data_IF_909113746451
#
_entry.id   IF_909113746451
#
_cell.length_a   1.000
_cell.length_b   1.000
_cell.length_c   1.000
_cell.angle_alpha   90.00
_cell.angle_beta   90.00
_cell.angle_gamma   90.00
#
_symmetry.space_group_name_H-M   'P 1'
#
loop_
_entity.id
_entity.type
_entity.pdbx_description
1 polymer ?
#
# COMPACT_ATOMS: atom_id res chain seq x y z
N UNK A 1 -6.87 27.91 64.43
CA UNK A 1 -6.90 26.19 64.47
C UNK A 1 -7.67 26.06 63.98
N UNK A 2 -7.84 24.87 63.14
CA UNK A 2 -6.66 23.76 62.95
C UNK A 2 -6.95 23.41 61.37
N UNK A 3 -5.82 22.48 60.83
CA UNK A 3 -5.91 22.36 58.91
C UNK A 3 -6.52 21.12 59.39
N UNK A 4 -7.21 20.43 57.83
CA UNK A 4 -7.58 19.03 57.24
C UNK A 4 -6.84 18.95 55.92
N UNK A 5 -5.58 18.78 55.88
CA UNK A 5 -5.05 18.70 54.49
C UNK A 5 -5.32 17.18 54.03
N UNK A 6 -6.15 17.11 52.71
CA UNK A 6 -5.82 15.52 51.85
C UNK A 6 -5.15 15.64 51.11
N UNK A 7 -3.79 15.59 51.12
CA UNK A 7 -2.99 15.17 50.02
C UNK A 7 -3.24 14.38 48.96
N UNK A 8 -3.26 14.63 47.82
CA UNK A 8 -4.01 14.25 46.69
C UNK A 8 -2.58 14.14 45.52
N UNK A 9 -1.54 13.20 45.59
CA UNK A 9 -0.19 13.18 44.25
C UNK A 9 -0.72 13.66 42.84
N UNK A 10 -1.18 14.88 42.66
CA UNK A 10 -0.74 15.41 40.79
C UNK A 10 0.28 14.55 40.12
N UNK A 11 0.12 13.60 39.09
CA UNK A 11 0.95 13.06 38.51
C UNK A 11 0.89 13.78 37.27
N UNK A 12 2.24 14.75 36.48
CA UNK A 12 1.82 15.51 35.30
C UNK A 12 1.47 14.77 34.14
N UNK A 13 0.35 15.47 33.57
CA UNK A 13 -0.37 14.60 32.04
C UNK A 13 1.03 14.59 31.23
N UNK A 14 1.68 13.64 30.81
CA UNK A 14 2.34 13.71 29.74
C UNK A 14 1.67 14.29 28.47
N UNK A 15 2.57 14.91 27.40
CA UNK A 15 2.13 15.72 26.35
C UNK A 15 1.26 14.89 25.60
N UNK A 16 0.27 14.25 25.05
CA UNK A 16 -0.10 14.09 23.94
C UNK A 16 0.28 14.75 22.84
N UNK A 17 1.12 13.44 22.06
CA UNK A 17 1.16 13.12 20.79
C UNK A 17 0.56 14.19 19.68
N UNK A 18 0.24 15.45 19.20
CA UNK A 18 -0.87 16.44 18.15
C UNK A 18 -0.55 15.37 16.91
N UNK A 19 -1.32 14.74 16.76
CA UNK A 19 -1.25 13.92 14.82
C UNK A 19 -1.39 15.33 14.60
N UNK A 20 -0.70 15.35 13.16
CA UNK A 20 -0.39 16.24 12.19
C UNK A 20 -2.02 16.13 11.58
N UNK A 21 -3.17 16.93 11.13
CA UNK A 21 -4.35 16.83 10.55
C UNK A 21 -3.77 17.16 8.94
N UNK A 22 -3.82 16.39 7.96
CA UNK A 22 -3.57 16.71 6.61
C UNK A 22 -4.93 16.78 6.35
N UNK A 23 -5.16 17.92 6.13
CA UNK A 23 -6.33 18.47 5.05
C UNK A 23 -6.08 18.57 3.50
N UNK A 24 -6.92 17.40 2.87
CA UNK A 24 -7.15 17.35 1.45
C UNK A 24 -8.13 18.62 0.98
N UNK A 25 -7.36 19.54 -0.06
CA UNK A 25 -8.46 20.90 -0.40
C UNK A 25 -8.65 20.14 -1.63
N UNK A 26 -9.60 20.55 -1.94
CA UNK A 26 -10.46 19.84 -3.09
C UNK A 26 -9.98 20.52 -4.21
N UNK A 27 -9.41 20.18 -5.32
CA UNK A 27 -8.34 20.69 -6.61
C UNK A 27 -9.36 22.02 -7.21
N UNK A 28 -9.00 23.09 -6.81
CA UNK A 28 -9.30 24.33 -8.23
C UNK A 28 -8.63 25.09 -9.19
N UNK A 29 -9.08 24.83 -9.92
CA UNK A 29 -8.07 25.14 -11.62
C UNK A 29 -8.78 26.22 -11.81
N UNK A 30 -6.88 26.82 -12.03
CA UNK A 30 -6.53 28.21 -12.66
C UNK A 30 -5.29 28.02 -13.87
N UNK A 31 -5.56 28.59 -14.75
CA UNK A 31 -4.48 28.17 -15.42
C UNK A 31 -3.25 28.98 -15.85
N UNK A 32 -2.36 28.07 -15.56
CA UNK A 32 -0.89 29.08 -15.52
C UNK A 32 0.51 28.54 -16.67
N UNK A 33 0.66 29.83 -17.13
CA UNK A 33 1.59 29.49 -18.49
C UNK A 33 3.05 28.35 -18.47
N UNK A 34 2.69 27.87 -19.79
CA UNK A 34 3.99 26.86 -20.23
C UNK A 34 5.61 27.65 -20.05
N UNK A 35 5.99 26.42 -19.24
CA UNK A 35 7.74 26.78 -19.55
C UNK A 35 8.05 25.22 -19.64
N UNK A 36 8.19 25.01 -21.08
CA UNK A 36 8.61 23.40 -21.39
C UNK A 36 9.90 22.84 -20.48
N UNK A 37 9.17 22.08 -19.30
CA UNK A 37 10.69 21.35 -18.86
C UNK A 37 11.53 20.41 -20.00
N UNK A 38 12.66 20.23 -19.71
CA UNK A 38 13.88 19.59 -20.42
C UNK A 38 13.48 17.94 -20.79
N UNK A 39 13.25 17.67 -21.67
CA UNK A 39 13.04 16.18 -22.40
C UNK A 39 13.77 15.31 -21.62
N UNK A 40 12.95 14.94 -20.54
CA UNK A 40 13.22 13.26 -19.74
C UNK A 40 12.49 12.47 -20.62
N UNK A 41 12.23 11.47 -21.60
CA UNK A 41 11.43 10.88 -22.70
C UNK A 41 10.67 10.05 -21.96
N UNK A 42 9.82 10.24 -20.79
CA UNK A 42 8.51 10.08 -20.60
C UNK A 42 7.56 10.06 -21.26
N UNK A 43 7.89 9.76 -21.99
CA UNK A 43 6.69 8.66 -23.09
C UNK A 43 6.48 7.60 -23.10
N UNK A 44 6.42 6.71 -22.03
CA UNK A 44 5.16 5.63 -22.23
C UNK A 44 4.23 5.55 -21.18
N UNK A 45 2.95 6.19 -21.52
CA UNK A 45 1.85 5.36 -21.13
C UNK A 45 1.93 4.07 -20.82
N UNK A 46 1.88 3.69 -19.54
CA UNK A 46 2.34 2.49 -18.79
C UNK A 46 0.98 1.50 -19.34
N UNK A 47 0.69 1.14 -20.45
CA UNK A 47 -0.56 0.64 -21.49
C UNK A 47 -1.01 -0.60 -20.17
N UNK A 48 -1.69 -0.26 -19.47
CA UNK A 48 -2.75 -1.90 -19.50
C UNK A 48 -3.29 -2.49 -20.23
N UNK A 49 -3.33 -2.31 -21.26
CA UNK A 49 -3.27 -3.39 -22.65
C UNK A 49 -2.20 -4.05 -22.46
N UNK A 50 -1.11 -4.03 -21.59
CA UNK A 50 0.22 -5.46 -22.10
C UNK A 50 -0.12 -6.46 -21.06
N UNK A 51 -1.20 -6.23 -19.99
CA UNK A 51 -1.94 -7.86 -19.32
C UNK A 51 -2.98 -7.82 -19.50
N UNK A 52 -2.46 -9.00 -19.92
CA UNK A 52 -4.42 -10.01 -20.13
C UNK A 52 -5.29 -10.86 -19.21
N UNK A 53 -5.93 -11.20 -19.07
CA UNK A 53 -6.83 -11.60 -17.86
C UNK A 53 -6.43 -13.07 -17.67
N UNK A 54 -5.54 -13.64 -18.65
CA UNK A 54 -5.81 -15.13 -18.35
C UNK A 54 -4.15 -15.72 -18.28
N UNK A 55 -3.05 -14.82 -18.64
CA UNK A 55 -1.58 -15.36 -17.83
C UNK A 55 -1.29 -15.14 -16.60
N UNK A 56 -0.66 -16.10 -15.95
CA UNK A 56 -0.05 -16.11 -15.05
C UNK A 56 1.23 -15.39 -15.29
N UNK A 57 1.60 -13.96 -14.02
CA UNK A 57 2.90 -13.48 -14.69
C UNK A 57 3.72 -14.07 -13.68
N UNK A 58 5.09 -14.56 -13.98
CA UNK A 58 6.47 -14.25 -12.87
C UNK A 58 6.74 -12.63 -12.27
N UNK A 59 6.84 -13.15 -10.75
CA UNK A 59 7.44 -11.97 -10.41
C UNK A 59 8.82 -12.46 -9.55
N UNK A 60 10.03 -12.30 -9.60
CA UNK A 60 11.07 -11.85 -9.53
C UNK A 60 12.05 -10.23 -9.07
N UNK A 61 12.20 -10.27 -7.97
CA UNK A 61 12.98 -8.66 -7.59
C UNK A 61 14.72 -9.60 -7.35
N UNK A 62 15.48 -10.25 -7.48
CA UNK A 62 16.68 -11.19 -7.51
C UNK A 62 17.50 -10.02 -8.33
N UNK A 63 18.65 -9.17 -7.49
CA UNK A 63 19.25 -8.29 -8.08
C UNK A 63 18.89 -7.11 -8.86
N UNK A 64 17.62 -6.67 -8.23
CA UNK A 64 17.06 -5.29 -8.43
C UNK A 64 17.12 -4.55 -7.81
N UNK A 65 17.92 -3.26 -7.65
CA UNK A 65 17.64 -1.90 -6.68
C UNK A 65 16.50 -2.17 -6.35
N UNK A 66 16.17 -0.59 -5.24
CA UNK A 66 14.74 -0.65 -4.70
C UNK A 66 14.08 -0.15 -5.67
N UNK A 67 14.69 1.12 -6.38
CA UNK A 67 13.89 1.90 -7.52
C UNK A 67 13.09 0.55 -8.74
N UNK A 68 13.83 -0.01 -8.95
CA UNK A 68 13.03 -1.56 -9.54
C UNK A 68 12.18 -2.08 -9.10
N UNK A 69 12.66 -2.51 -8.08
CA UNK A 69 11.38 -3.20 -7.21
C UNK A 69 10.88 -2.32 -7.13
N UNK A 70 10.23 -1.01 -6.99
CA UNK A 70 8.84 -0.40 -6.62
C UNK A 70 8.48 -0.54 -8.39
N UNK A 71 9.29 -0.23 -9.39
CA UNK A 71 8.75 -0.56 -10.57
C UNK A 71 7.92 -1.86 -11.03
N UNK A 72 8.46 -2.79 -10.36
CA UNK A 72 8.09 -4.14 -10.51
C UNK A 72 6.55 -4.26 -9.72
N UNK A 73 6.55 -3.69 -8.45
CA UNK A 73 5.34 -3.18 -7.57
C UNK A 73 3.97 -2.44 -8.39
N UNK A 74 4.54 -1.61 -8.59
CA UNK A 74 3.95 -1.10 -9.84
C UNK A 74 3.41 -1.41 -11.06
N UNK A 75 3.76 -2.78 -11.59
CA UNK A 75 3.61 -3.48 -12.33
C UNK A 75 2.45 -4.45 -12.23
N UNK A 76 3.19 -5.32 -10.70
CA UNK A 76 1.65 -6.05 -9.94
C UNK A 76 0.44 -5.44 -9.98
N UNK A 77 0.11 -3.98 -9.48
CA UNK A 77 -0.49 -3.24 -9.26
C UNK A 77 -1.50 -3.14 -11.06
N UNK A 78 -1.06 -3.14 -11.92
CA UNK A 78 -1.57 -2.75 -12.85
C UNK A 78 -2.30 -3.94 -13.54
N UNK A 79 -1.14 -5.41 -13.40
CA UNK A 79 -1.71 -6.41 -13.46
C UNK A 79 -3.30 -6.45 -12.88
N UNK A 80 -3.09 -6.72 -11.48
CA UNK A 80 -4.56 -6.72 -10.56
C UNK A 80 -5.47 -5.79 -11.24
N UNK A 81 -5.32 -4.86 -11.43
CA UNK A 81 -6.27 -3.93 -11.66
C UNK A 81 -6.71 -4.81 -13.04
N UNK A 82 -6.12 -5.53 -14.56
CA UNK A 82 -6.50 -5.61 -15.38
C UNK A 82 -7.11 -7.24 -14.87
N UNK A 83 -6.87 -8.02 -13.93
CA UNK A 83 -7.58 -8.71 -13.95
C UNK A 83 -8.99 -8.22 -12.75
N UNK A 84 -9.11 -7.52 -11.77
CA UNK A 84 -10.19 -6.75 -11.54
C UNK A 84 -11.42 -6.12 -12.51
N UNK A 85 -10.83 -5.36 -13.82
CA UNK A 85 -12.03 -4.82 -14.64
C UNK A 85 -12.23 -6.01 -15.72
N UNK A 86 -11.52 -6.81 -16.21
CA UNK A 86 -11.62 -7.63 -17.03
C UNK A 86 -12.76 -9.03 -16.55
N UNK A 87 -12.19 -9.29 -15.68
CA UNK A 87 -13.40 -10.28 -15.29
C UNK A 87 -14.19 -10.57 -13.74
N UNK A 88 -13.90 -9.38 -12.82
CA UNK A 88 -14.89 -8.80 -11.90
C UNK A 88 -14.23 -9.57 -10.98
N UNK A 89 -12.98 -10.41 -10.82
CA UNK A 89 -12.21 -11.27 -9.99
C UNK A 89 -12.27 -10.38 -8.53
N UNK A 90 -12.69 -11.27 -7.83
CA UNK A 90 -12.62 -10.66 -6.18
C UNK A 90 -10.76 -10.46 -5.63
N UNK A 91 -10.77 -9.48 -5.10
CA UNK A 91 -9.36 -8.94 -4.27
C UNK A 91 -8.13 -9.94 -3.93
N UNK A 92 -8.82 -10.97 -3.13
CA UNK A 92 -7.90 -11.87 -2.73
C UNK A 92 -7.59 -13.06 -3.80
N UNK A 93 -8.86 -13.76 -4.49
CA UNK A 93 -8.24 -14.15 -5.73
C UNK A 93 -7.40 -13.60 -6.59
N UNK A 94 -7.30 -12.34 -6.72
CA UNK A 94 -6.24 -11.49 -7.33
C UNK A 94 -4.99 -12.18 -6.63
N UNK A 95 -5.14 -11.93 -5.48
CA UNK A 95 -3.64 -11.73 -4.82
C UNK A 95 -2.99 -13.13 -4.70
N UNK A 96 -3.96 -14.01 -4.55
CA UNK A 96 -3.54 -15.43 -4.69
C UNK A 96 -2.80 -16.15 -6.04
N UNK A 97 -3.39 -15.08 -7.41
CA UNK A 97 -2.57 -15.48 -8.71
C UNK A 97 -1.39 -14.52 -8.52
N UNK A 98 -1.36 -13.54 -8.18
CA UNK A 98 0.11 -13.25 -7.98
C UNK A 98 1.20 -13.46 -7.22
N UNK A 99 0.66 -14.35 -5.58
CA UNK A 99 1.36 -15.25 -5.20
C UNK A 99 1.84 -16.51 -5.68
N UNK A 100 0.88 -16.80 -6.57
CA UNK A 100 1.57 -17.95 -7.61
C UNK A 100 2.51 -17.91 -8.47
N UNK A 101 2.51 -16.22 -8.91
CA UNK A 101 3.76 -16.24 -9.75
C UNK A 101 4.71 -15.63 -9.26
N UNK A 102 5.29 -15.77 -7.72
CA UNK A 102 6.81 -15.21 -6.86
C UNK A 102 7.32 -16.28 -7.42
N UNK A 103 8.58 -15.85 -7.70
CA UNK A 103 9.55 -16.56 -7.61
C UNK A 103 10.74 -15.76 -7.02
N UNK A 104 12.37 -16.36 -7.03
CA UNK A 104 13.30 -15.99 -6.70
C UNK A 104 12.79 -15.37 -4.69
N UNK A 105 13.55 -14.13 -4.47
CA UNK A 105 13.54 -13.81 -3.25
C UNK A 105 11.85 -13.34 -2.90
N UNK A 106 11.09 -13.49 -3.78
CA UNK A 106 9.57 -13.31 -3.48
C UNK A 106 8.82 -14.18 -3.05
N UNK A 107 9.31 -15.24 -3.81
CA UNK A 107 8.81 -16.56 -2.92
C UNK A 107 9.36 -17.05 -2.00
N UNK A 108 10.85 -17.06 -1.43
CA UNK A 108 11.36 -17.09 -0.67
C UNK A 108 10.99 -16.21 0.68
N UNK A 109 10.54 -14.72 0.47
CA UNK A 109 9.99 -14.25 1.80
C UNK A 109 8.55 -14.98 1.67
N UNK A 110 8.11 -15.18 0.98
CA UNK A 110 6.15 -15.62 1.05
C UNK A 110 6.35 -16.81 1.92
N UNK A 111 7.19 -18.11 1.33
CA UNK A 111 7.24 -18.87 1.66
C UNK A 111 7.87 -19.00 3.24
N UNK A 112 8.94 -18.92 3.49
CA UNK A 112 9.87 -19.15 4.66
C UNK A 112 9.94 -17.76 5.99
N UNK A 113 9.51 -16.62 5.38
CA UNK A 113 9.62 -15.06 6.26
C UNK A 113 8.37 -15.13 6.76
N UNK A 114 7.50 -15.22 6.42
CA UNK A 114 6.05 -14.77 6.50
C UNK A 114 5.31 -16.43 7.26
N UNK A 115 5.00 -16.34 8.71
CA UNK A 115 4.26 -17.37 9.48
C UNK A 115 2.44 -17.34 8.71
N UNK A 116 2.02 -18.58 9.15
CA UNK A 116 0.71 -18.46 8.77
C UNK A 116 0.09 -17.56 8.85
N UNK A 117 -0.18 -17.11 10.18
CA UNK A 117 -0.89 -16.06 10.71
C UNK A 117 -0.85 -14.69 9.82
N UNK A 118 0.69 -14.59 10.00
CA UNK A 118 0.58 -13.23 8.92
C UNK A 118 0.35 -13.33 7.90
N UNK A 119 0.44 -14.68 6.93
CA UNK A 119 -0.31 -15.03 5.36
C UNK A 119 -1.70 -14.56 5.93
N UNK A 120 -2.43 -14.74 6.61
CA UNK A 120 -3.63 -15.02 6.77
C UNK A 120 -4.16 -12.98 6.96
N UNK A 121 -3.48 -12.54 7.51
CA UNK A 121 -3.58 -11.24 7.76
C UNK A 121 -3.50 -10.36 6.47
N UNK A 122 -2.49 -10.91 5.78
CA UNK A 122 -2.52 -10.58 4.05
C UNK A 122 -3.82 -10.66 3.56
N UNK A 123 -4.04 -11.89 3.99
CA UNK A 123 -5.08 -12.29 2.79
C UNK A 123 -6.22 -12.69 3.18
N UNK A 124 -7.07 -11.64 4.42
CA UNK A 124 -7.96 -11.63 4.95
C UNK A 124 -8.31 -9.70 4.88
N UNK A 125 -7.48 -9.23 4.34
CA UNK A 125 -7.59 -7.77 4.47
C UNK A 125 -8.55 -7.27 4.53
N UNK A 126 -9.24 -5.93 5.25
CA UNK A 126 -10.28 -5.11 4.33
C UNK A 126 -9.82 -3.47 4.44
N UNK A 127 -10.57 -2.78 3.57
CA UNK A 127 -10.46 -1.59 3.24
C UNK A 127 -11.02 -1.27 4.79
N UNK A 128 -10.05 -0.17 5.27
CA UNK A 128 -10.43 0.47 6.41
C UNK A 128 -10.71 2.18 6.44
N UNK A 129 -11.63 2.99 7.19
CA UNK A 129 -11.36 4.27 7.02
C UNK A 129 -9.99 4.74 8.15
N UNK A 130 -10.10 6.38 7.88
CA UNK A 130 -9.26 6.96 9.05
C UNK A 130 -8.99 6.79 10.14
N UNK A 131 -10.53 5.92 10.76
CA UNK A 131 -10.38 5.93 12.02
C UNK A 131 -10.64 3.89 12.71
N UNK A 132 -10.05 3.07 11.16
CA UNK A 132 -9.69 2.10 11.30
C UNK A 132 -11.20 1.27 11.56
N UNK A 133 -12.55 1.75 10.80
CA UNK A 133 -14.28 0.71 10.72
C UNK A 133 -13.61 0.84 9.38
N UNK A 134 -14.16 -1.08 9.30
CA UNK A 134 -14.24 -1.60 7.77
C UNK A 134 -15.34 -0.76 6.98
N UNK A 135 -15.13 -0.82 6.08
CA UNK A 135 -15.79 0.00 4.90
C UNK A 135 -16.87 -1.05 4.24
N UNK A 136 -17.94 -0.73 4.21
CA UNK A 136 -18.56 -1.54 3.33
C UNK A 136 -19.07 -1.26 1.92
N UNK A 137 -19.48 -2.03 0.80
CA UNK A 137 -20.38 -2.40 -0.16
C UNK A 137 -21.92 -1.10 0.00
N UNK A 138 -22.24 -1.66 -1.21
CA UNK A 138 -23.42 -1.21 -1.50
C UNK A 138 -24.04 -2.20 -0.32
N UNK A 139 -24.30 -3.68 -0.62
CA UNK A 139 -25.14 -4.90 -0.19
C UNK A 139 -24.54 -5.00 0.93
N UNK A 140 -23.81 -4.56 2.06
CA UNK A 140 -23.31 -4.58 3.49
C UNK A 140 -22.15 -5.53 3.68
N UNK A 141 -21.49 -5.76 2.18
CA UNK A 141 -20.90 -6.70 2.41
C UNK A 141 -18.95 -5.78 2.83
N UNK A 142 -18.09 -6.72 3.78
CA UNK A 142 -16.37 -5.67 3.77
C UNK A 142 -15.86 -5.58 2.26
N UNK A 143 -15.61 -4.66 2.13
CA UNK A 143 -14.96 -4.40 0.94
C UNK A 143 -13.18 -4.57 0.94
N UNK A 144 -12.46 -5.65 0.39
CA UNK A 144 -11.56 -5.97 0.46
C UNK A 144 -10.12 -5.24 0.11
N UNK A 145 -8.73 -5.75 0.91
CA UNK A 145 -8.04 -4.76 0.30
C UNK A 145 -6.69 -4.97 0.19
N UNK A 146 -7.03 -6.59 0.43
CA UNK A 146 -5.68 -8.06 -0.13
C UNK A 146 -4.47 -7.68 -0.92
N UNK A 147 -5.06 -7.27 -2.17
CA UNK A 147 -4.14 -6.97 -3.26
C UNK A 147 -2.92 -5.75 -2.99
N UNK A 148 -3.99 -4.50 -2.18
CA UNK A 148 -3.01 -3.45 -1.39
C UNK A 148 -2.29 -3.72 -0.62
N UNK A 149 -2.79 -4.40 0.19
CA UNK A 149 -1.94 -4.93 1.62
C UNK A 149 -0.58 -5.75 1.24
N UNK A 150 -0.87 -6.48 0.28
CA UNK A 150 -0.06 -7.83 -0.37
C UNK A 150 1.45 -6.83 -0.73
N UNK A 151 0.91 -5.95 -1.85
CA UNK A 151 2.05 -4.95 -2.32
C UNK A 151 2.53 -3.78 -1.25
N UNK A 152 1.91 -3.49 -0.46
CA UNK A 152 2.35 -2.42 0.52
C UNK A 152 3.33 -3.43 1.48
N UNK A 153 3.05 -4.89 1.79
CA UNK A 153 3.84 -5.68 2.74
C UNK A 153 5.21 -5.93 2.21
N UNK A 154 5.13 -6.29 0.44
CA UNK A 154 6.05 -6.74 -0.07
C UNK A 154 6.95 -4.84 0.09
N UNK A 155 6.51 -3.77 -0.15
CA UNK A 155 7.52 -2.59 -0.16
C UNK A 155 7.88 -2.46 0.88
N UNK A 156 7.43 -2.27 2.07
CA UNK A 156 8.07 -2.85 3.62
C UNK A 156 8.63 -3.44 3.58
N UNK A 157 9.10 -4.88 3.16
CA UNK A 157 9.66 -6.04 3.46
C UNK A 157 11.53 -5.18 2.74
N UNK A 158 10.96 -5.04 1.52
CA UNK A 158 12.12 -5.24 0.30
C UNK A 158 13.08 -3.57 0.42
N UNK A 159 12.37 -2.43 0.49
CA UNK A 159 12.50 -1.22 0.51
C UNK A 159 12.86 -0.64 1.93
N UNK A 160 11.84 -1.11 2.99
CA UNK A 160 11.71 -0.46 3.96
C UNK A 160 10.32 0.78 4.21
N UNK A 161 10.96 1.98 4.77
CA UNK A 161 9.47 3.04 4.84
C UNK A 161 10.21 3.96 3.51
N UNK A 162 9.28 3.96 2.49
CA UNK A 162 9.13 4.99 1.67
C UNK A 162 9.72 6.24 1.45
N UNK A 163 9.86 7.09 2.65
CA UNK A 163 9.83 8.32 3.45
C UNK A 163 11.27 8.55 3.21
N UNK A 164 12.51 7.93 3.21
CA UNK A 164 13.65 7.48 3.42
C UNK A 164 13.96 8.01 1.85
N UNK A 165 13.46 7.63 1.00
CA UNK A 165 14.03 8.38 -0.45
C UNK A 165 13.86 9.47 -1.08
N UNK A 166 13.21 10.27 -0.23
CA UNK A 166 12.81 12.15 -0.37
C UNK A 166 14.16 12.80 0.45
N UNK A 167 14.82 12.11 0.58
CA UNK A 167 15.81 12.71 1.50
C UNK A 167 17.66 12.75 1.11
N UNK A 168 17.63 12.45 0.22
CA UNK A 168 18.90 11.53 -0.72
C UNK A 168 19.01 12.49 -1.96
N UNK A 169 18.54 14.21 -2.15
CA UNK A 169 19.30 14.80 -3.03
C UNK A 169 20.18 15.67 -2.02
#
# INVERSE_FOLDING_TARGET
>A
MLKVNSDSSEYPESPKPKINKIEWFPSHQTPVQIIPAPDLGISKHISQSRYNDSSIYEWNIDGLTEYNILNTLQQMTMAANAYKTQKGTHDKTIAELLIAGFSGQLKGWWDYHLNERQRELILNSYKTDKVGTIILDNEGNPLQDVVAILILTISLHFIGDPTHLKNKN
#
